data_IF_941210474223
#
_entry.id   IF_941210474223
#
_cell.length_a   1.000
_cell.length_b   1.000
_cell.length_c   1.000
_cell.angle_alpha   90.00
_cell.angle_beta   90.00
_cell.angle_gamma   90.00
#
_symmetry.space_group_name_H-M   'P 1'
#
loop_
_entity.id
_entity.type
_entity.pdbx_description
1 polymer ?
#
# COMPACT_ATOMS: atom_id res chain seq x y z
N UNK A 1 6.84 -13.44 -9.41
CA UNK A 1 5.87 -12.07 -9.47
C UNK A 1 6.17 -11.07 -9.62
N UNK A 2 5.11 -10.74 -10.60
CA UNK A 2 5.38 -9.65 -11.39
C UNK A 2 5.73 -7.85 -10.34
N UNK A 3 5.12 -8.34 -9.39
CA UNK A 3 5.91 -7.35 -8.51
C UNK A 3 7.38 -7.12 -8.20
N UNK A 4 7.95 -7.98 -7.95
CA UNK A 4 9.14 -8.14 -7.59
C UNK A 4 10.17 -7.83 -9.36
N UNK A 5 9.39 -8.79 -10.00
CA UNK A 5 10.12 -8.40 -11.31
C UNK A 5 10.26 -6.83 -11.92
N UNK A 6 9.32 -6.27 -11.23
CA UNK A 6 9.35 -4.62 -11.65
C UNK A 6 10.85 -4.12 -10.73
N UNK A 7 11.17 -4.80 -9.95
CA UNK A 7 12.19 -4.38 -9.16
C UNK A 7 12.13 -2.74 -8.44
N UNK A 8 11.10 -3.17 -8.07
CA UNK A 8 10.45 -1.64 -7.51
C UNK A 8 11.49 -1.72 -6.15
N UNK A 9 11.90 -0.58 -5.38
CA UNK A 9 12.66 -0.74 -4.18
C UNK A 9 11.36 -0.44 -3.35
N UNK A 10 11.85 -0.86 -1.97
CA UNK A 10 10.63 -0.79 -1.07
C UNK A 10 11.18 -0.19 0.30
N UNK A 11 10.81 1.22 1.06
CA UNK A 11 11.76 1.52 2.06
C UNK A 11 11.10 1.30 3.35
N UNK A 12 9.47 0.82 3.09
CA UNK A 12 8.81 0.27 4.52
C UNK A 12 7.41 -0.66 3.99
N UNK A 13 7.14 -1.17 4.51
CA UNK A 13 6.10 -2.51 5.11
C UNK A 13 5.08 -2.06 5.83
N UNK A 14 4.07 -1.94 5.60
CA UNK A 14 3.27 -1.17 6.97
C UNK A 14 2.05 -2.10 6.58
N UNK A 15 1.89 -3.52 7.60
CA UNK A 15 0.41 -3.92 7.42
C UNK A 15 -0.36 -4.30 8.43
N UNK A 16 -1.45 -4.77 8.41
CA UNK A 16 -2.69 -4.80 9.44
C UNK A 16 -1.99 -6.61 9.85
N UNK A 17 -1.97 -6.41 10.95
CA UNK A 17 -1.95 -7.38 12.16
C UNK A 17 -2.66 -8.81 12.13
N UNK A 18 -3.21 -8.81 11.18
CA UNK A 18 -4.11 -10.00 10.88
C UNK A 18 -3.38 -11.14 10.06
N UNK A 19 -3.16 -12.35 10.51
CA UNK A 19 -2.46 -13.17 10.35
C UNK A 19 -2.42 -13.55 8.67
N UNK A 20 -3.93 -12.69 7.62
CA UNK A 20 -3.77 -13.44 6.46
C UNK A 20 -3.13 -12.21 6.17
N UNK A 21 -2.73 -10.55 6.28
CA UNK A 21 -1.81 -9.68 6.05
C UNK A 21 -0.62 -9.66 6.24
N UNK A 22 -0.60 -10.02 7.56
CA UNK A 22 0.84 -10.20 7.89
C UNK A 22 1.66 -11.12 7.37
N UNK A 23 1.03 -12.45 6.46
CA UNK A 23 1.15 -13.47 6.00
C UNK A 23 1.69 -12.74 4.38
N UNK A 24 0.99 -12.04 4.12
CA UNK A 24 1.02 -11.92 2.61
C UNK A 24 2.28 -10.39 2.85
N UNK A 25 2.21 -9.72 3.70
CA UNK A 25 3.15 -8.95 4.12
C UNK A 25 5.05 -9.50 3.90
N UNK A 26 4.78 -10.83 4.64
CA UNK A 26 6.04 -11.27 4.68
C UNK A 26 6.49 -11.86 3.37
N UNK A 27 5.54 -12.51 3.05
CA UNK A 27 5.72 -13.11 0.97
C UNK A 27 6.76 -11.72 0.06
N UNK A 28 5.78 -10.73 0.20
CA UNK A 28 6.09 -9.69 -0.55
C UNK A 28 7.74 -9.24 0.45
N UNK A 29 8.25 -8.92 1.32
CA UNK A 29 9.38 -8.82 2.14
C UNK A 29 10.31 -9.54 1.32
N UNK A 30 9.79 -10.87 1.76
CA UNK A 30 11.16 -11.61 0.78
C UNK A 30 11.13 -11.66 -0.38
N UNK A 31 10.05 -11.53 -1.42
CA UNK A 31 10.34 -11.27 -2.88
C UNK A 31 11.15 -9.99 -2.89
N UNK A 32 10.84 -9.17 -2.56
CA UNK A 32 11.35 -7.97 -3.03
C UNK A 32 12.87 -7.67 -1.54
N UNK A 33 13.61 -8.65 -0.94
CA UNK A 33 14.27 -8.89 -0.57
C UNK A 33 14.47 -7.71 0.75
N UNK A 34 13.40 -7.02 1.12
CA UNK A 34 13.34 -6.11 2.30
C UNK A 34 14.24 -6.76 3.31
N UNK A 35 15.15 -6.24 4.04
CA UNK A 35 15.66 -6.35 5.40
C UNK A 35 15.48 -6.01 6.98
N UNK A 36 14.25 -5.06 6.35
CA UNK A 36 14.25 -4.62 7.67
C UNK A 36 12.91 -5.69 7.93
N UNK A 37 12.21 -4.86 9.26
CA UNK A 37 11.05 -5.56 9.83
C UNK A 37 9.80 -4.82 9.42
N UNK A 38 8.95 -5.61 9.51
CA UNK A 38 7.45 -4.90 8.90
C UNK A 38 6.71 -5.06 9.88
N UNK A 39 6.54 -3.92 10.10
CA UNK A 39 5.62 -2.51 10.47
C UNK A 39 4.44 -2.55 10.57
N UNK A 40 3.77 -3.69 11.63
CA UNK A 40 2.20 -4.21 12.12
C UNK A 40 1.39 -2.71 12.62
N UNK A 41 0.50 -2.18 12.05
CA UNK A 41 -0.16 -1.67 12.82
C UNK A 41 -2.02 -1.77 12.92
N UNK A 42 -2.41 -1.62 13.60
CA UNK A 42 -3.94 -2.51 14.17
C UNK A 42 -4.64 -1.20 13.70
N UNK A 43 -4.16 0.08 13.43
CA UNK A 43 -4.51 1.13 12.80
C UNK A 43 -5.76 0.26 11.47
N UNK A 44 -5.28 -0.49 10.96
CA UNK A 44 -4.92 -0.56 9.38
C UNK A 44 -6.32 -2.21 9.68
N UNK A 45 -6.45 -2.77 10.98
CA UNK A 45 -7.44 -3.57 10.78
C UNK A 45 -8.55 -2.99 10.70
N UNK A 46 -9.42 -3.37 9.85
CA UNK A 46 -11.26 -2.62 9.84
C UNK A 46 -10.61 -1.07 9.91
N UNK A 47 -10.14 -0.64 9.23
CA UNK A 47 -10.02 0.59 9.21
C UNK A 47 -10.69 1.26 8.04
N UNK A 48 -11.69 2.82 8.45
CA UNK A 48 -12.12 3.65 7.43
C UNK A 48 -10.84 4.18 6.48
N UNK A 49 -11.11 4.79 5.26
CA UNK A 49 -10.43 5.22 3.97
C UNK A 49 -9.97 6.39 5.45
N UNK A 50 -10.50 7.89 5.99
CA UNK A 50 -9.52 8.57 6.47
C UNK A 50 -8.72 7.92 7.53
N UNK A 51 -8.88 6.78 8.03
CA UNK A 51 -7.45 6.08 9.00
C UNK A 51 -6.48 5.51 8.54
N UNK A 52 -6.66 5.29 7.08
CA UNK A 52 -5.41 4.72 6.11
C UNK A 52 -4.81 6.08 5.77
N UNK A 53 -5.99 6.92 5.27
CA UNK A 53 -5.38 8.20 4.32
C UNK A 53 -4.35 8.90 5.79
N UNK A 54 -4.60 8.67 7.03
CA UNK A 54 -4.07 9.16 8.41
C UNK A 54 -2.64 8.98 8.58
N UNK A 55 -2.63 7.46 8.39
CA UNK A 55 -1.38 6.73 8.75
C UNK A 55 -0.56 6.79 7.32
N UNK A 56 -0.90 6.78 6.17
CA UNK A 56 -0.24 7.21 5.15
C UNK A 56 0.40 8.98 5.03
N UNK A 57 0.08 9.34 5.64
CA UNK A 57 0.37 11.10 5.99
C UNK A 57 1.03 11.27 7.10
N UNK A 58 1.08 10.14 7.94
CA UNK A 58 2.40 10.19 9.23
C UNK A 58 3.50 9.94 9.08
N UNK A 59 3.38 9.11 7.63
CA UNK A 59 4.94 8.69 7.44
C UNK A 59 6.21 9.54 7.28
N UNK A 60 7.31 9.14 7.79
CA UNK A 60 8.14 10.04 8.03
C UNK A 60 9.16 10.23 6.43
N UNK A 61 9.45 11.20 6.51
CA UNK A 61 10.11 11.47 4.87
C UNK A 61 11.18 10.75 4.71
N UNK A 62 12.17 11.02 5.74
CA UNK A 62 13.07 9.37 5.17
C UNK A 62 12.38 8.47 3.83
N UNK A 63 11.48 8.02 4.28
CA UNK A 63 10.75 6.70 3.86
C UNK A 63 10.53 7.81 1.90
N UNK A 64 10.59 6.97 1.00
CA UNK A 64 10.57 7.10 -0.83
C UNK A 64 9.06 6.68 -0.72
N UNK A 65 9.47 5.12 -0.85
CA UNK A 65 7.74 4.15 -1.03
C UNK A 65 8.05 3.15 -0.01
N UNK A 66 6.50 3.08 -0.16
CA UNK A 66 5.98 2.20 0.88
C UNK A 66 5.03 0.98 0.65
N UNK A 67 5.12 0.28 0.86
CA UNK A 67 3.89 -0.85 0.83
C UNK A 67 2.86 -1.25 1.95
N UNK A 68 1.74 -0.60 1.65
CA UNK A 68 0.36 -1.02 2.10
C UNK A 68 -0.09 -2.26 2.24
N UNK A 69 -0.41 -3.24 3.52
CA UNK A 69 -1.39 -4.58 3.19
C UNK A 69 -2.42 -3.89 4.34
N UNK A 70 -3.41 -4.34 3.23
CA UNK A 70 -4.64 -4.25 4.20
C UNK A 70 -5.68 -4.90 4.16
N UNK A 71 -7.07 -4.52 4.00
CA UNK A 71 -8.02 -4.82 4.13
C UNK A 71 -8.89 -4.15 3.01
N UNK A 72 -9.89 -5.09 2.62
CA UNK A 72 -11.06 -4.66 1.80
C UNK A 72 -12.43 -4.75 2.93
N UNK A 73 -13.46 -3.36 2.70
CA UNK A 73 -13.43 -2.36 1.55
C UNK A 73 -12.76 -1.39 2.13
N UNK A 74 -11.28 -0.97 3.09
CA UNK A 74 -11.28 0.04 2.71
C UNK A 74 -9.77 0.18 2.07
N UNK A 75 -9.27 -0.88 1.45
CA UNK A 75 -8.28 -0.58 -0.17
C UNK A 75 -8.89 -0.03 -0.56
N UNK A 76 -9.74 -0.83 -1.42
CA UNK A 76 -10.92 0.16 -2.63
C UNK A 76 -11.72 0.83 -2.41
N UNK A 77 -11.73 1.72 -1.11
CA UNK A 77 -12.57 2.90 -1.04
C UNK A 77 -11.26 3.78 -1.70
N UNK A 78 -9.66 3.35 -0.40
CA UNK A 78 -8.71 4.50 -0.49
C UNK A 78 -8.45 4.76 -1.73
N UNK A 79 -8.50 3.43 -2.90
CA UNK A 79 -8.38 3.74 -4.52
C UNK A 79 -8.86 4.67 -5.30
N UNK A 80 -10.30 4.61 -4.63
CA UNK A 80 -11.51 5.62 -5.47
C UNK A 80 -10.85 6.38 -5.12
N UNK A 81 -10.42 6.74 -3.78
CA UNK A 81 -10.55 8.22 -2.93
C UNK A 81 -9.18 9.03 -3.76
N UNK A 82 -7.85 8.06 -3.75
CA UNK A 82 -6.83 9.00 -4.29
C UNK A 82 -6.82 8.66 -6.48
N UNK A 83 -7.67 7.61 -6.84
CA UNK A 83 -7.22 7.90 -7.98
C UNK A 83 -8.56 6.98 -8.96
N UNK A 84 -9.63 7.88 -8.47
CA UNK A 84 -10.54 7.35 -9.04
C UNK A 84 -10.85 6.21 -9.43
N UNK A 85 -10.37 4.81 -9.18
CA UNK A 85 -10.36 3.36 -9.22
C UNK A 85 -11.80 2.84 -9.74
N UNK A 86 -12.08 2.82 -10.25
CA UNK A 86 -13.41 2.21 -10.72
C UNK A 86 -13.87 0.61 -10.64
N UNK A 87 -13.14 -0.13 -10.20
CA UNK A 87 -13.18 -1.85 -9.97
C UNK A 87 -13.01 -1.93 -8.67
N UNK A 88 -13.42 -2.75 -8.14
CA UNK A 88 -13.54 -3.71 -7.07
C UNK A 88 -11.99 -3.85 -6.61
N UNK A 89 -11.16 -3.64 -5.83
CA UNK A 89 -9.31 -4.25 -5.32
C UNK A 89 -9.32 -5.19 -4.92
N UNK A 90 -8.91 -6.05 -6.25
CA UNK A 90 -8.91 -8.14 -5.92
C UNK A 90 -8.02 -8.45 -5.06
N UNK A 91 -8.43 -9.61 -4.27
CA UNK A 91 -7.15 -10.34 -3.58
C UNK A 91 -6.07 -10.46 -4.02
N UNK A 92 -5.30 -10.18 -2.85
CA UNK A 92 -3.96 -10.39 -3.72
C UNK A 92 -3.50 -9.46 -4.77
N UNK A 93 -4.36 -8.18 -5.43
CA UNK A 93 -4.19 -7.44 -6.38
C UNK A 93 -2.79 -6.59 -5.80
N UNK A 94 -1.99 -5.80 -6.71
CA UNK A 94 -0.91 -4.80 -6.24
C UNK A 94 -1.44 -3.71 -6.57
N UNK A 95 -1.35 -2.64 -6.64
CA UNK A 95 -1.72 -1.17 -6.84
C UNK A 95 -0.61 -0.09 -6.90
N UNK A 96 0.07 0.20 -7.64
CA UNK A 96 1.30 1.19 -7.38
C UNK A 96 0.75 1.91 -7.74
N UNK A 97 0.81 3.78 -6.78
CA UNK A 97 0.51 4.72 -7.08
C UNK A 97 1.59 6.06 -7.07
N UNK A 98 1.95 6.59 -7.75
CA UNK A 98 2.80 7.54 -7.31
C UNK A 98 2.29 9.05 -7.18
N UNK A 99 3.14 9.70 -5.74
CA UNK A 99 2.67 11.42 -5.98
C UNK A 99 3.42 12.46 -5.96
N UNK A 100 2.93 13.69 -6.84
CA UNK A 100 3.97 14.41 -7.18
C UNK A 100 4.07 15.21 -5.92
N UNK A 101 4.65 15.15 -5.15
CA UNK A 101 5.04 16.07 -3.66
C UNK A 101 6.06 15.56 -3.53
N UNK A 102 6.79 16.39 -2.33
CA UNK A 102 7.80 16.02 -1.58
C UNK A 102 7.66 15.83 0.33
N UNK A 103 6.68 15.58 0.57
CA UNK A 103 6.20 14.96 1.77
C UNK A 103 5.26 14.52 1.60
N UNK A 104 5.03 13.23 2.42
CA UNK A 104 3.98 12.12 3.03
C UNK A 104 2.63 13.20 3.45
N UNK A 105 2.56 13.68 4.28
CA UNK A 105 1.54 14.94 4.96
C UNK A 105 1.04 15.42 3.37
N UNK A 106 1.46 16.12 2.47
CA UNK A 106 0.97 16.90 1.35
C UNK A 106 0.06 15.95 0.54
N UNK A 107 0.24 14.52 0.62
CA UNK A 107 -0.44 13.71 -0.62
C UNK A 107 -2.08 13.72 -0.64
N UNK A 108 -2.44 14.11 -1.89
CA UNK A 108 -4.13 14.27 -1.74
C UNK A 108 -4.48 13.86 -3.50
N UNK A 109 -5.29 13.79 -3.49
CA UNK A 109 -5.96 13.01 -5.16
C UNK A 109 -5.36 13.59 -6.12
N UNK A 110 -5.36 15.53 -5.78
CA UNK A 110 -4.78 16.43 -7.13
C UNK A 110 -3.34 15.78 -7.56
N UNK A 111 -2.39 15.43 -6.79
CA UNK A 111 -0.81 14.84 -6.85
C UNK A 111 -0.95 13.14 -7.04
N UNK A 112 -2.20 12.65 -6.75
CA UNK A 112 -1.63 11.09 -6.88
C UNK A 112 -1.94 10.64 -8.33
N UNK A 113 -1.30 9.67 -9.00
CA UNK A 113 -1.23 9.16 -10.37
C UNK A 113 -0.92 7.54 -10.19
N UNK A 114 -2.33 7.36 -10.78
CA UNK A 114 -2.19 5.30 -10.83
C UNK A 114 -1.35 5.27 -11.64
N UNK A 115 -0.32 4.49 -11.69
CA UNK A 115 1.10 3.71 -12.21
C UNK A 115 0.57 2.31 -12.60
N UNK A 116 0.00 1.57 -11.87
CA UNK A 116 -0.03 0.02 -12.19
C UNK A 116 -1.06 -0.54 -11.19
N UNK A 117 -2.11 -1.36 -12.16
CA UNK A 117 -3.17 -1.93 -10.91
C UNK A 117 -3.00 -3.71 -11.92
N UNK A 118 -2.09 -4.37 -10.92
CA UNK A 118 -2.20 -6.04 -11.36
C UNK A 118 -2.29 -6.88 -10.58
N UNK A 119 -3.38 -7.99 -10.95
CA UNK A 119 -3.48 -9.26 -9.84
C UNK A 119 -3.53 -10.49 -10.57
N UNK A 120 -3.41 -11.07 -9.57
CA UNK A 120 -2.82 -12.76 -10.04
C UNK A 120 -3.89 -13.49 -11.30
N UNK A 121 -3.29 -14.10 -11.96
CA UNK A 121 -3.93 -14.80 -13.05
C UNK A 121 -4.09 -16.24 -12.65
N UNK A 122 -5.31 -16.20 -13.27
CA UNK A 122 -5.82 -17.60 -12.88
C UNK A 122 -5.24 -19.02 -13.82
#
# INVERSE_FOLDING_TARGET
>A
QNFASKNLPVDLIVASPATRTKKTAEIFAEALKYNKTVMLNEVLYMAFVNELLETITYTFDTVDSMLLVGHNPSLTALAITLVGFKEKFQMGAIMEIDFDCDSWIDICKENAKLISYEFPNK
#
